data_IF_069102844749
#
_entry.id   IF_069102844749
#
_cell.length_a   1.000
_cell.length_b   1.000
_cell.length_c   1.000
_cell.angle_alpha   90.00
_cell.angle_beta   90.00
_cell.angle_gamma   90.00
#
_symmetry.space_group_name_H-M   'P 1'
#
loop_
_entity.id
_entity.type
_entity.pdbx_description
1 polymer ?
#
# COMPACT_ATOMS: atom_id res chain seq x y z
N UNK A 1 10.09 13.72 -15.38
CA UNK A 1 10.30 13.44 -14.46
C UNK A 1 9.96 14.00 -13.35
N UNK A 2 9.04 13.48 -12.76
CA UNK A 2 8.45 14.60 -11.24
C UNK A 2 9.13 13.76 -9.88
N UNK A 3 9.60 14.82 -8.86
CA UNK A 3 9.41 14.50 -7.67
C UNK A 3 8.83 14.35 -6.66
N UNK A 4 8.63 13.59 -5.99
CA UNK A 4 7.79 13.22 -4.60
C UNK A 4 8.29 13.69 -3.47
N UNK A 5 8.11 14.18 -2.68
CA UNK A 5 8.49 14.60 -1.51
C UNK A 5 7.72 14.42 -0.31
N UNK A 6 7.63 13.07 0.08
CA UNK A 6 7.17 13.07 1.75
C UNK A 6 7.68 13.31 2.86
N UNK A 7 7.28 14.24 3.83
CA UNK A 7 7.44 14.86 4.84
C UNK A 7 6.62 14.23 5.80
N UNK A 8 7.38 14.04 7.37
CA UNK A 8 6.38 13.19 8.49
C UNK A 8 7.32 14.31 9.02
N UNK A 9 6.13 14.70 9.62
CA UNK A 9 6.50 15.87 11.02
C UNK A 9 5.67 15.81 12.51
N UNK A 10 6.80 15.07 13.47
CA UNK A 10 6.39 14.81 14.83
C UNK A 10 6.90 15.85 15.66
N UNK A 11 5.72 16.57 16.31
CA UNK A 11 5.93 17.34 17.35
C UNK A 11 5.41 16.94 18.96
N UNK A 12 6.26 16.73 19.66
CA UNK A 12 5.97 16.44 20.96
C UNK A 12 7.25 16.84 22.02
N UNK A 13 6.20 18.17 23.20
CA UNK A 13 7.08 18.31 23.83
C UNK A 13 6.58 17.61 25.58
N UNK A 14 8.13 16.54 26.31
CA UNK A 14 7.85 15.91 26.84
C UNK A 14 8.43 16.38 28.27
N UNK A 15 8.28 16.75 29.04
CA UNK A 15 8.90 17.16 30.27
C UNK A 15 9.44 18.62 30.25
N UNK A 16 8.99 19.55 29.41
CA UNK A 16 9.50 20.58 28.64
C UNK A 16 10.82 20.94 27.69
N UNK A 17 10.81 19.12 27.36
CA UNK A 17 11.92 19.06 26.08
C UNK A 17 11.40 19.03 24.69
N UNK A 18 11.99 19.62 23.54
CA UNK A 18 11.19 19.05 22.63
C UNK A 18 12.16 17.34 21.69
N UNK A 19 10.88 16.29 21.22
CA UNK A 19 11.12 15.56 21.54
C UNK A 19 10.78 14.95 19.73
N UNK A 20 10.31 15.76 19.13
CA UNK A 20 9.66 15.95 17.71
C UNK A 20 10.90 15.70 16.71
N UNK A 21 10.78 14.99 15.69
CA UNK A 21 11.06 14.70 14.50
C UNK A 21 10.88 15.46 13.23
N UNK A 22 12.02 15.66 11.64
CA UNK A 22 10.93 15.73 11.10
C UNK A 22 11.41 14.92 10.11
N UNK A 23 11.35 14.37 9.31
CA UNK A 23 11.73 13.52 8.26
C UNK A 23 11.44 13.44 6.69
N UNK A 24 11.80 13.95 5.50
CA UNK A 24 11.89 13.85 4.28
C UNK A 24 12.26 12.95 3.34
N UNK A 25 11.51 11.60 3.15
CA UNK A 25 11.60 10.77 1.56
C UNK A 25 11.17 11.95 0.81
N UNK A 26 12.60 11.16 -0.80
CA UNK A 26 12.07 11.99 -1.72
C UNK A 26 12.77 11.11 -2.41
N UNK A 27 11.45 10.95 -3.68
CA UNK A 27 11.63 9.62 -4.54
C UNK A 27 11.81 10.57 -5.90
N UNK A 28 12.90 10.62 -6.63
CA UNK A 28 13.00 11.01 -7.80
C UNK A 28 12.31 10.37 -8.96
N UNK A 29 11.90 10.77 -9.86
CA UNK A 29 11.76 10.00 -11.30
C UNK A 29 10.71 9.51 -11.82
N UNK A 30 9.43 10.23 -10.24
CA UNK A 30 8.23 9.65 -10.73
C UNK A 30 7.28 10.27 -12.02
N UNK A 31 7.22 8.95 -12.51
CA UNK A 31 6.38 9.06 -13.87
C UNK A 31 4.73 8.59 -13.99
N UNK A 32 4.64 8.03 -12.48
CA UNK A 32 2.72 7.75 -12.91
C UNK A 32 2.47 7.77 -10.93
N UNK A 33 1.40 8.00 -11.40
CA UNK A 33 0.62 8.09 -9.83
C UNK A 33 -0.70 7.89 -10.01
N UNK A 34 -1.21 7.05 -9.54
CA UNK A 34 -2.20 6.83 -9.14
C UNK A 34 -3.27 6.59 -7.68
N UNK A 35 -3.75 7.15 -7.97
CA UNK A 35 -4.74 8.22 -6.76
C UNK A 35 -6.15 7.61 -7.23
N UNK A 36 -7.04 7.36 -6.34
CA UNK A 36 -8.49 7.13 -6.46
C UNK A 36 -8.82 7.06 -4.91
N UNK A 37 -10.29 7.90 -5.09
CA UNK A 37 -11.32 7.07 -3.78
C UNK A 37 -12.04 6.03 -4.27
N UNK A 38 -12.44 5.11 -3.46
CA UNK A 38 -12.61 3.70 -3.36
C UNK A 38 -13.82 3.94 -2.75
N UNK A 39 -15.30 3.68 -2.41
CA UNK A 39 -16.32 3.18 -1.62
C UNK A 39 -15.93 1.64 -1.48
N UNK A 40 -15.77 1.06 -0.29
CA UNK A 40 -15.69 -0.04 0.45
C UNK A 40 -17.02 -0.33 1.12
N UNK A 41 -17.97 -1.22 0.30
CA UNK A 41 -19.04 -1.59 0.95
C UNK A 41 -18.84 -2.36 2.45
N UNK A 42 -20.20 -2.27 3.33
CA UNK A 42 -19.87 -2.71 4.66
C UNK A 42 -19.60 -4.64 4.39
N UNK A 43 -19.14 -4.79 5.41
CA UNK A 43 -18.73 -6.64 5.75
C UNK A 43 -18.33 -7.32 4.14
N UNK A 44 -17.41 -6.65 3.18
CA UNK A 44 -17.08 -6.99 2.43
C UNK A 44 -15.95 -6.65 2.10
N UNK A 45 -14.92 -7.73 1.46
CA UNK A 45 -13.61 -7.60 0.65
C UNK A 45 -13.96 -6.27 -0.32
N UNK A 46 -12.88 -5.61 -0.31
CA UNK A 46 -12.69 -4.64 -1.48
C UNK A 46 -11.11 -4.31 -1.98
N UNK A 47 -10.87 -5.41 -3.06
CA UNK A 47 -9.82 -4.98 -3.79
C UNK A 47 -9.07 -3.57 -4.22
N UNK A 48 -8.05 -2.61 -3.45
CA UNK A 48 -8.51 -1.19 -3.87
C UNK A 48 -7.23 -0.96 -4.60
N UNK A 49 -6.03 -2.11 -4.77
CA UNK A 49 -5.42 -1.75 -5.98
C UNK A 49 -4.54 -3.19 -6.31
N UNK A 50 -4.32 -3.47 -7.06
CA UNK A 50 -3.31 -4.81 -7.46
C UNK A 50 -2.02 -4.61 -7.93
N UNK A 51 -1.39 -5.34 -8.14
CA UNK A 51 0.42 -5.06 -8.22
C UNK A 51 0.42 -6.54 -9.57
N UNK A 52 1.54 -6.45 -10.17
CA UNK A 52 2.11 -7.26 -10.80
C UNK A 52 3.53 -6.86 -11.39
N UNK A 53 4.50 -8.37 -11.16
CA UNK A 53 5.75 -8.25 -11.48
C UNK A 53 5.84 -7.61 -13.18
N UNK A 54 4.90 -7.38 -14.16
CA UNK A 54 5.39 -7.59 -15.68
C UNK A 54 3.74 -6.95 -16.01
N UNK A 55 3.85 -5.25 -16.27
CA UNK A 55 2.65 -4.80 -16.53
C UNK A 55 3.35 -3.95 -18.02
N UNK A 56 2.73 -4.97 -19.11
CA UNK A 56 3.18 -4.09 -20.16
C UNK A 56 4.08 -4.78 -21.19
N UNK A 57 4.47 -6.13 -21.43
CA UNK A 57 4.55 -6.80 -22.82
C UNK A 57 3.80 -7.35 -23.53
N UNK A 58 3.34 -6.65 -24.56
CA UNK A 58 2.11 -6.90 -25.41
C UNK A 58 2.48 -7.96 -25.84
N UNK A 59 3.09 -8.90 -25.80
CA UNK A 59 3.13 -10.30 -27.11
C UNK A 59 1.61 -11.59 -26.80
N UNK A 60 1.24 -10.35 -27.42
CA UNK A 60 -0.39 -11.26 -28.33
C UNK A 60 -1.28 -11.85 -27.49
N UNK A 61 -1.79 -11.44 -26.32
CA UNK A 61 -3.10 -11.21 -25.59
C UNK A 61 -2.99 -10.75 -24.51
N UNK A 62 -3.32 -9.05 -24.46
CA UNK A 62 -3.13 -8.36 -23.47
C UNK A 62 -4.82 -8.25 -22.94
N UNK A 63 -4.76 -9.16 -21.71
CA UNK A 63 -5.60 -8.90 -20.50
C UNK A 63 -5.32 -7.32 -19.84
N UNK A 64 -5.84 -6.08 -20.26
CA UNK A 64 -5.71 -4.66 -19.57
C UNK A 64 -6.12 -4.83 -18.32
N UNK A 65 -5.66 -5.73 -16.97
CA UNK A 65 -5.44 -5.83 -15.75
C UNK A 65 -5.05 -4.21 -15.48
N UNK A 66 -6.30 -3.83 -14.92
CA UNK A 66 -5.59 -2.27 -14.03
C UNK A 66 -4.40 -2.66 -13.26
N UNK A 67 -3.74 -3.06 -13.00
CA UNK A 67 -2.84 -3.51 -12.32
C UNK A 67 -1.45 -2.95 -12.63
N UNK A 68 -1.10 -2.09 -10.80
CA UNK A 68 -0.03 -1.54 -11.04
C UNK A 68 1.37 -2.10 -11.28
N UNK A 69 2.90 -1.67 -11.89
CA UNK A 69 4.13 -2.65 -11.61
C UNK A 69 4.91 -2.27 -10.39
N UNK A 70 4.83 -3.48 -9.63
CA UNK A 70 5.10 -3.57 -7.97
C UNK A 70 6.54 -2.87 -7.83
N UNK A 71 7.50 -3.59 -9.21
CA UNK A 71 9.02 -3.07 -9.27
C UNK A 71 9.05 -1.80 -9.67
N UNK A 72 8.46 -0.90 -9.81
CA UNK A 72 8.21 0.73 -10.30
C UNK A 72 7.89 1.21 -8.90
N UNK A 73 6.73 0.83 -8.19
CA UNK A 73 6.16 1.06 -7.21
C UNK A 73 7.25 1.61 -5.75
N UNK A 74 7.24 2.52 -5.43
CA UNK A 74 8.11 3.56 -4.42
C UNK A 74 7.49 4.34 -3.48
N UNK A 75 5.96 4.35 -3.31
CA UNK A 75 5.17 4.92 -2.10
C UNK A 75 4.20 4.55 -2.07
N UNK A 76 3.60 3.74 -1.24
CA UNK A 76 1.87 3.75 -1.59
C UNK A 76 1.19 4.44 0.01
N UNK A 77 0.26 5.38 -0.03
CA UNK A 77 -0.69 5.86 1.19
C UNK A 77 -1.90 5.61 1.01
N UNK A 78 -2.42 4.59 2.35
CA UNK A 78 -3.66 4.07 2.14
C UNK A 78 -4.72 5.40 3.16
N UNK A 79 -5.62 5.62 2.88
CA UNK A 79 -6.39 6.90 4.17
C UNK A 79 -8.10 6.40 4.09
N UNK A 80 -7.77 6.05 5.34
CA UNK A 80 -9.29 5.94 5.59
C UNK A 80 -10.16 7.27 5.73
N UNK A 81 -11.13 7.92 4.43
CA UNK A 81 -11.46 9.20 4.27
C UNK A 81 -13.19 9.06 5.74
N UNK A 82 -13.27 7.85 6.21
CA UNK A 82 -14.65 8.09 7.71
C UNK A 82 -14.41 8.49 8.70
N UNK A 83 -15.22 9.30 8.86
CA UNK A 83 -14.92 10.52 10.36
C UNK A 83 -15.37 9.29 11.86
N UNK A 84 -15.90 7.94 11.56
CA UNK A 84 -16.08 7.27 12.91
C UNK A 84 -15.87 5.79 12.83
N UNK A 85 -15.46 5.41 11.48
CA UNK A 85 -15.86 3.92 10.81
C UNK A 85 -14.38 3.81 10.84
N UNK A 86 -13.62 2.14 11.18
CA UNK A 86 -12.25 1.88 11.11
C UNK A 86 -12.79 1.19 10.02
N UNK A 87 -11.46 0.50 9.31
CA UNK A 87 -11.53 -0.40 8.59
C UNK A 87 -10.17 -1.28 8.72
N UNK A 88 -9.78 -2.91 8.34
CA UNK A 88 -8.97 -3.49 8.10
C UNK A 88 -8.21 -3.30 6.82
N UNK A 89 -6.89 -3.05 6.77
CA UNK A 89 -6.51 -3.12 5.63
C UNK A 89 -5.55 -4.61 5.76
N UNK A 90 -5.57 -5.26 4.16
CA UNK A 90 -4.76 -6.52 4.15
C UNK A 90 -4.06 -5.72 3.05
N UNK A 91 -2.56 -6.14 3.30
CA UNK A 91 -1.49 -6.69 2.48
C UNK A 91 -1.43 -8.00 2.10
N UNK A 92 -1.47 -8.18 0.87
CA UNK A 92 -1.24 -9.23 -0.08
C UNK A 92 -0.45 -10.43 -0.60
N UNK A 93 0.29 -10.91 -0.26
CA UNK A 93 1.51 -11.73 -1.02
C UNK A 93 1.30 -13.04 -1.82
N UNK A 94 1.55 -12.72 -3.00
CA UNK A 94 1.29 -14.16 -3.88
C UNK A 94 2.54 -14.87 -3.16
N UNK A 95 2.31 -16.15 -2.95
CA UNK A 95 3.46 -17.11 -2.58
C UNK A 95 3.21 -18.59 -3.85
N UNK A 96 3.62 -18.17 -4.25
CA UNK A 96 4.14 -19.14 -6.06
C UNK A 96 3.50 -18.12 -7.12
N UNK A 97 3.97 -19.25 -8.02
CA UNK A 97 3.75 -18.71 -9.79
C UNK A 97 2.66 -19.41 -10.49
N UNK A 98 1.82 -20.10 -9.24
CA UNK A 98 0.41 -20.53 -9.98
C UNK A 98 -0.65 -20.60 -8.85
N UNK A 99 -1.39 -18.87 -9.79
CA UNK A 99 -2.94 -18.66 -9.09
C UNK A 99 -3.81 -19.44 -8.00
N UNK A 100 -2.98 -21.17 -7.33
CA UNK A 100 -3.75 -21.83 -6.59
C UNK A 100 -3.04 -22.34 -5.63
N UNK A 101 -1.93 -21.08 -4.99
CA UNK A 101 -1.85 -20.85 -3.32
C UNK A 101 -2.29 -20.24 -2.49
N UNK A 102 -2.39 -20.83 -1.17
CA UNK A 102 -2.99 -20.06 -0.28
C UNK A 102 -2.04 -17.87 -0.15
N UNK A 103 -2.75 -17.28 -0.28
CA UNK A 103 -2.07 -16.38 -0.66
C UNK A 103 -1.66 -15.65 1.10
N UNK A 104 -0.33 -15.14 1.00
CA UNK A 104 -0.56 -14.61 2.94
C UNK A 104 -1.21 -13.46 3.11
N UNK A 105 -1.28 -13.19 4.05
CA UNK A 105 -1.11 -11.49 4.14
C UNK A 105 -1.03 -11.13 5.23
N UNK A 106 -0.76 -10.10 5.75
CA UNK A 106 -0.19 -9.27 6.67
C UNK A 106 -1.86 -8.17 7.07
N UNK A 107 -2.57 -7.95 8.06
CA UNK A 107 -3.44 -6.79 8.14
C UNK A 107 -3.32 -6.08 9.21
N UNK A 108 -3.90 -4.68 9.36
CA UNK A 108 -3.79 -3.46 9.84
C UNK A 108 -4.92 -2.85 10.27
N UNK A 109 -5.16 -2.29 11.55
CA UNK A 109 -6.25 -1.52 11.05
C UNK A 109 -6.21 -0.08 11.40
N UNK A 110 -6.69 0.40 10.37
CA UNK A 110 -6.75 2.10 9.97
C UNK A 110 -7.96 2.38 10.53
N UNK A 111 -7.85 3.08 11.62
CA UNK A 111 -8.77 3.76 12.22
C UNK A 111 -9.19 4.85 11.45
N UNK A 112 -10.49 5.86 11.96
CA UNK A 112 -11.19 6.86 11.20
C UNK A 112 -10.20 7.92 11.06
N UNK A 113 -10.07 8.65 9.76
CA UNK A 113 -9.52 9.47 9.69
C UNK A 113 -7.82 9.46 9.45
N UNK A 114 -7.41 8.27 9.46
CA UNK A 114 -5.91 7.58 10.10
C UNK A 114 -5.43 7.30 8.04
N UNK A 115 -4.12 7.37 8.20
CA UNK A 115 -3.61 6.73 6.93
C UNK A 115 -2.72 5.63 7.29
N UNK A 116 -2.12 4.88 6.45
CA UNK A 116 -0.88 3.68 6.48
C UNK A 116 -0.29 4.60 5.34
N UNK A 117 0.75 4.39 5.84
CA UNK A 117 1.94 4.82 4.72
C UNK A 117 3.07 3.60 4.52
N UNK A 118 3.71 3.15 2.78
CA UNK A 118 4.51 2.55 2.84
C UNK A 118 5.55 3.38 2.00
N UNK A 119 6.86 3.09 1.76
CA UNK A 119 7.68 3.53 1.03
C UNK A 119 8.71 3.07 0.95
N UNK A 120 9.76 2.89 -0.02
CA UNK A 120 11.04 2.56 -0.13
C UNK A 120 11.81 3.28 -1.70
N UNK A 121 12.38 3.86 -1.46
CA UNK A 121 12.92 5.03 -2.44
C UNK A 121 14.07 3.87 -3.58
N UNK A 122 13.63 2.78 -3.15
CA UNK A 122 15.28 1.86 -3.92
C UNK A 122 14.36 0.57 -4.83
N UNK A 123 13.86 -0.15 -4.43
CA UNK A 123 13.00 -1.20 -4.77
C UNK A 123 11.70 -1.24 -4.76
N UNK A 124 11.25 -2.36 -5.53
CA UNK A 124 9.58 -2.56 -5.13
C UNK A 124 8.91 -3.04 -3.68
N UNK A 125 7.88 -2.71 -3.47
CA UNK A 125 7.02 -3.27 -2.16
C UNK A 125 7.35 -4.74 -1.86
N UNK A 126 7.97 -5.18 -1.59
CA UNK A 126 8.05 -7.05 -1.14
C UNK A 126 7.60 -7.17 0.75
N UNK A 127 7.36 -8.21 0.60
CA UNK A 127 6.94 -8.75 1.66
C UNK A 127 7.10 -9.87 2.29
N UNK A 128 7.07 -10.68 3.23
CA UNK A 128 7.29 -11.50 3.50
C UNK A 128 6.34 -12.69 4.86
N UNK A 129 5.72 -14.10 4.74
CA UNK A 129 4.79 -14.67 5.81
C UNK A 129 5.59 -15.37 6.64
N UNK A 130 6.97 -15.18 6.77
CA UNK A 130 7.99 -16.15 7.56
C UNK A 130 7.07 -15.40 9.57
N UNK A 131 7.05 -17.10 9.79
CA UNK A 131 6.84 -17.54 11.24
C UNK A 131 7.83 -17.35 12.13
N UNK A 132 7.45 -15.33 12.46
CA UNK A 132 8.57 -15.01 13.74
C UNK A 132 9.54 -14.44 13.81
N UNK A 133 10.08 -15.27 12.50
CA UNK A 133 11.84 -15.23 11.99
C UNK A 133 11.70 -14.04 11.52
N UNK A 134 13.24 -13.70 11.72
CA UNK A 134 13.89 -12.60 10.54
C UNK A 134 14.00 -13.22 9.11
N UNK A 135 13.22 -13.20 7.99
CA UNK A 135 13.38 -13.41 6.51
C UNK A 135 14.41 -12.91 6.14
N UNK A 136 15.20 -13.51 5.08
CA UNK A 136 15.96 -12.93 4.06
C UNK A 136 15.69 -12.92 2.63
N UNK A 137 14.42 -13.62 2.63
CA UNK A 137 13.83 -13.57 1.16
C UNK A 137 12.42 -12.90 0.74
N UNK A 138 11.95 -11.91 0.68
CA UNK A 138 10.77 -10.95 0.70
C UNK A 138 10.11 -11.27 -1.00
N UNK A 139 9.10 -11.67 -0.49
CA UNK A 139 8.21 -11.48 -2.05
C UNK A 139 7.25 -10.39 -2.28
N UNK A 140 6.84 -10.16 -3.51
CA UNK A 140 6.38 -8.61 -3.95
C UNK A 140 4.77 -9.08 -3.80
N UNK A 141 4.49 -7.34 -3.24
CA UNK A 141 3.17 -7.14 -3.01
C UNK A 141 2.39 -7.86 -4.00
N UNK A 142 1.00 -8.28 -4.24
CA UNK A 142 0.32 -8.43 -4.80
C UNK A 142 -1.01 -7.37 -5.31
N UNK A 143 -1.69 -7.97 -3.89
CA UNK A 143 -3.20 -6.16 -3.57
C UNK A 143 -2.99 -6.09 -2.64
N UNK A 144 -3.76 -4.61 -2.49
CA UNK A 144 -4.26 -4.35 -1.38
C UNK A 144 -5.55 -4.43 -1.17
N UNK A 145 -6.04 -5.07 -0.14
CA UNK A 145 -7.59 -5.51 0.45
C UNK A 145 -8.14 -4.66 1.52
N UNK A 146 -9.40 -3.65 1.53
CA UNK A 146 -9.74 -3.51 2.37
C UNK A 146 -11.05 -3.75 2.59
N UNK A 147 -11.23 -4.62 4.14
CA UNK A 147 -12.62 -4.56 4.46
C UNK A 147 -13.22 -4.09 5.68
N UNK A 148 -14.02 -3.18 5.90
CA UNK A 148 -15.07 -2.26 6.76
C UNK A 148 -15.87 -3.37 7.27
N UNK A 149 -16.15 -2.75 8.97
CA UNK A 149 -17.12 -3.31 9.35
C UNK A 149 -18.81 -2.78 9.14
N UNK A 150 -19.39 -3.01 9.97
CA UNK A 150 -21.15 -2.93 9.30
C UNK A 150 -21.53 -1.81 8.66
N UNK A 151 -20.35 -0.31 8.33
CA UNK A 151 -20.74 0.66 7.53
C UNK A 151 -19.85 0.49 6.70
N UNK A 152 -20.23 0.86 5.13
CA UNK A 152 -19.35 1.52 4.31
C UNK A 152 -18.04 2.56 4.52
N UNK A 153 -17.19 2.30 3.89
CA UNK A 153 -16.07 3.57 4.47
C UNK A 153 -15.64 3.98 2.72
N UNK A 154 -15.22 5.04 2.55
CA UNK A 154 -14.23 5.92 1.80
C UNK A 154 -12.73 5.86 1.73
N UNK A 155 -12.53 4.90 0.76
CA UNK A 155 -10.71 5.33 0.99
C UNK A 155 -9.67 5.99 -0.04
N UNK A 156 -9.11 6.70 0.30
CA UNK A 156 -8.34 7.20 -0.80
C UNK A 156 -6.79 6.46 -0.91
N UNK A 157 -6.72 5.69 -2.15
CA UNK A 157 -5.16 5.34 -2.34
C UNK A 157 -4.34 6.28 -3.16
N UNK A 158 -3.73 6.61 -2.84
CA UNK A 158 -2.68 7.13 -3.37
C UNK A 158 -0.82 6.26 -3.70
N UNK A 159 -0.63 5.49 -4.88
CA UNK A 159 0.45 4.84 -5.18
C UNK A 159 1.13 6.04 -6.04
N UNK A 160 2.57 5.80 -6.06
CA UNK A 160 3.53 6.61 -6.90
C UNK A 160 4.91 5.81 -7.63
N UNK A 161 4.85 5.68 -8.48
CA UNK A 161 5.89 4.60 -9.32
C UNK A 161 6.84 5.69 -10.15
N UNK A 162 8.04 4.62 -10.19
CA UNK A 162 9.46 5.39 -10.62
C UNK A 162 10.01 4.61 -11.10
#
# INVERSE_FOLDING_TARGET
>A
MANLKVTIREELTLNGYDQGAVNTLKISDVDEVFKRIVTCPANNETTIARFRSSVGNASGTATFDSALDVQDVKYIRITNLDSSNSLTLSLQVEVGEDDSGADTSASVLVEAGKSFVMGTPHDGISLSDANANLVTDLVDLDSLVVQPGSNSVNVEVYVASA
#
